data_IF_061613021743
#
_entry.id   IF_061613021743
#
_cell.length_a   1.000
_cell.length_b   1.000
_cell.length_c   1.000
_cell.angle_alpha   90.00
_cell.angle_beta   90.00
_cell.angle_gamma   90.00
#
_symmetry.space_group_name_H-M   'P 1'
#
loop_
_entity.id
_entity.type
_entity.pdbx_description
1 polymer ?
#
# COMPACT_ATOMS: atom_id res chain seq x y z
N UNK A 1 2.47 -2.33 -0.16
CA UNK A 1 1.00 -2.82 -0.76
C UNK A 1 1.33 -3.20 -1.94
N UNK A 2 0.17 -3.85 -2.73
CA UNK A 2 0.50 -4.03 -4.03
C UNK A 2 -1.14 -3.78 -4.70
N UNK A 3 -1.50 -3.49 -5.78
CA UNK A 3 -2.29 -3.25 -7.10
C UNK A 3 -2.56 -5.03 -7.31
N UNK A 4 -3.78 -5.36 -7.33
CA UNK A 4 -4.13 -6.37 -7.48
C UNK A 4 -5.10 -6.57 -8.20
N UNK A 5 -4.88 -7.31 -9.78
CA UNK A 5 -6.32 -7.60 -10.78
C UNK A 5 -7.06 -8.47 -10.68
N UNK A 6 -8.47 -8.23 -11.21
CA UNK A 6 -9.18 -9.44 -11.02
C UNK A 6 -8.57 -10.35 -12.49
N UNK A 7 -7.92 -9.99 -13.31
CA UNK A 7 -7.38 -11.31 -14.22
C UNK A 7 -6.22 -10.62 -14.43
N UNK A 8 -5.46 -11.83 -14.97
CA UNK A 8 -3.76 -12.13 -15.49
C UNK A 8 -3.61 -10.99 -16.07
N UNK A 9 -2.73 -9.99 -15.86
CA UNK A 9 -2.00 -9.03 -16.89
C UNK A 9 -0.12 -9.05 -16.44
N UNK A 10 0.12 -9.77 -17.50
CA UNK A 10 1.90 -10.22 -17.15
C UNK A 10 2.75 -8.44 -17.72
N UNK A 11 2.14 -7.83 -18.69
CA UNK A 11 1.95 -6.80 -18.98
C UNK A 11 2.02 -5.14 -18.95
N UNK A 12 1.12 -5.42 -17.28
CA UNK A 12 0.34 -4.51 -16.73
C UNK A 12 1.34 -2.93 -16.62
N UNK A 13 0.40 -2.08 -17.51
CA UNK A 13 1.11 -0.86 -17.63
C UNK A 13 -0.18 0.71 -16.31
N UNK A 14 0.48 1.48 -15.66
CA UNK A 14 -0.41 1.91 -14.96
C UNK A 14 -1.47 2.80 -15.43
N UNK A 15 -0.85 3.43 -16.77
CA UNK A 15 -2.10 3.76 -18.05
C UNK A 15 -3.30 2.59 -17.84
N UNK A 16 -3.40 1.41 -18.04
CA UNK A 16 -4.11 0.23 -18.05
C UNK A 16 -5.33 1.10 -17.08
N UNK A 17 -5.21 1.47 -16.23
CA UNK A 17 -6.41 2.14 -15.00
C UNK A 17 -7.26 3.18 -15.84
N UNK A 18 -7.34 3.59 -16.91
CA UNK A 18 -8.02 4.35 -17.21
C UNK A 18 -8.73 3.99 -17.60
N UNK A 19 -10.27 4.53 -16.96
CA UNK A 19 -11.21 3.69 -16.97
C UNK A 19 -12.08 2.59 -16.46
N UNK A 20 -10.76 2.37 -15.59
CA UNK A 20 -11.22 1.17 -14.80
C UNK A 20 -11.57 1.48 -13.25
N UNK A 21 -12.04 0.67 -12.34
CA UNK A 21 -12.66 1.03 -11.15
C UNK A 21 -11.94 -0.13 -10.40
N UNK A 22 -11.37 0.63 -8.92
CA UNK A 22 -10.68 0.23 -8.16
C UNK A 22 -11.11 0.31 -6.69
N UNK A 23 -11.16 -1.21 -5.88
CA UNK A 23 -10.94 -0.90 -4.31
C UNK A 23 -10.14 0.02 -4.02
N UNK A 24 -9.87 0.87 -3.77
CA UNK A 24 -8.34 1.97 -3.74
C UNK A 24 -8.24 1.83 -2.21
N UNK A 25 -9.12 1.40 -0.79
CA UNK A 25 -8.97 1.45 0.73
C UNK A 25 -9.69 3.30 1.15
N UNK A 26 -9.12 3.12 2.49
CA UNK A 26 -9.90 4.38 3.22
C UNK A 26 -9.27 5.56 3.01
N UNK A 27 -10.14 6.35 2.11
CA UNK A 27 -9.58 7.97 2.13
C UNK A 27 -8.70 8.19 3.02
N UNK A 28 -7.73 9.02 2.20
CA UNK A 28 -6.64 10.10 3.08
C UNK A 28 -5.87 8.73 3.67
N UNK A 29 -6.06 7.76 4.02
CA UNK A 29 -5.00 6.12 4.21
C UNK A 29 -3.34 6.41 3.56
N UNK A 30 -2.22 5.62 3.99
CA UNK A 30 -1.14 5.83 3.39
C UNK A 30 -1.43 5.55 1.99
N UNK A 31 -1.31 4.14 2.15
CA UNK A 31 -2.04 3.25 0.73
C UNK A 31 -2.91 3.90 -0.40
N UNK A 32 -3.47 4.37 -0.23
CA UNK A 32 -4.92 5.68 -1.42
C UNK A 32 -3.78 6.67 -1.74
N UNK A 33 -3.19 7.36 -0.19
CA UNK A 33 -2.66 8.42 -1.06
C UNK A 33 -1.07 8.11 -1.70
N UNK A 34 -0.79 6.87 -1.43
CA UNK A 34 0.28 6.62 -2.62
C UNK A 34 0.09 5.81 -4.03
N UNK A 35 -0.99 5.15 -3.71
CA UNK A 35 -1.59 5.14 -5.17
C UNK A 35 -2.32 5.72 -5.55
N UNK A 36 -2.61 6.82 -5.46
CA UNK A 36 -2.83 8.31 -6.14
C UNK A 36 -1.72 9.13 -6.34
N UNK A 37 -0.30 9.06 -5.95
CA UNK A 37 0.97 9.52 -6.59
C UNK A 37 1.12 8.96 -7.31
N UNK A 38 1.25 7.30 -7.38
CA UNK A 38 1.31 6.91 -8.62
C UNK A 38 0.55 6.69 -9.96
N UNK A 39 -0.20 7.00 -9.63
CA UNK A 39 -0.81 7.77 -10.67
C UNK A 39 -1.14 9.16 -11.42
N UNK A 40 -0.75 10.12 -10.45
CA UNK A 40 -0.12 11.44 -11.08
C UNK A 40 1.01 11.21 -11.82
N UNK A 41 1.71 10.61 -10.75
CA UNK A 41 3.38 10.11 -11.66
C UNK A 41 3.26 9.70 -12.94
N UNK A 42 2.62 8.48 -13.05
CA UNK A 42 2.24 8.16 -14.48
C UNK A 42 1.65 9.03 -15.42
N UNK A 43 0.43 10.08 -14.74
CA UNK A 43 -0.02 11.17 -15.95
C UNK A 43 -1.31 10.68 -16.10
N UNK A 44 -2.26 9.63 -14.81
CA UNK A 44 -3.51 9.55 -14.72
C UNK A 44 -3.87 10.98 -13.21
N UNK A 45 -4.89 11.29 -13.75
CA UNK A 45 -5.61 12.47 -12.95
C UNK A 45 -6.76 10.97 -12.23
N UNK A 46 -6.43 11.02 -10.93
CA UNK A 46 -6.96 10.38 -10.04
C UNK A 46 -8.50 10.26 -9.53
N UNK A 47 -8.53 11.97 -10.04
CA UNK A 47 -10.48 12.17 -9.75
C UNK A 47 -11.15 12.07 -11.31
N UNK A 48 -10.49 11.97 -12.49
CA UNK A 48 -11.02 11.79 -13.39
C UNK A 48 -11.14 10.07 -14.44
N UNK A 49 -10.12 10.30 -14.45
CA UNK A 49 -9.66 9.11 -15.36
C UNK A 49 -10.37 7.74 -14.98
N UNK A 50 -10.28 7.64 -13.65
CA UNK A 50 -10.66 5.99 -13.24
C UNK A 50 -11.56 6.37 -12.04
N UNK A 51 -12.22 5.03 -11.64
CA UNK A 51 -12.98 5.29 -10.31
C UNK A 51 -12.66 4.68 -8.86
N UNK A 52 -12.34 5.36 -8.23
CA UNK A 52 -11.61 4.41 -6.69
C UNK A 52 -12.40 4.51 -5.95
N UNK A 53 -13.28 3.41 -5.44
CA UNK A 53 -14.02 3.46 -4.39
C UNK A 53 -13.12 3.30 -2.97
N UNK A 54 -14.10 4.12 -2.24
CA UNK A 54 -13.07 4.32 -1.17
C UNK A 54 -14.13 3.91 -0.08
N UNK A 55 -15.46 4.04 -0.28
CA UNK A 55 -16.42 3.26 0.93
C UNK A 55 -16.40 2.21 1.90
N UNK A 56 -14.97 1.72 1.04
CA UNK A 56 -14.60 0.27 2.33
C UNK A 56 -13.94 0.10 2.97
N UNK A 57 -14.19 -0.19 4.26
CA UNK A 57 -13.01 -0.16 6.01
C UNK A 57 -11.90 -0.93 5.07
N UNK A 58 -10.61 -0.43 5.63
CA UNK A 58 -9.50 -1.08 5.47
C UNK A 58 -9.42 -2.31 6.08
N UNK A 59 -8.79 -3.39 5.36
CA UNK A 59 -8.92 -4.46 5.65
C UNK A 59 -9.97 -5.66 5.32
N UNK A 60 -10.79 -5.14 4.81
CA UNK A 60 -11.97 -5.41 4.32
C UNK A 60 -12.36 -5.27 2.90
N UNK A 61 -11.10 -5.04 1.99
CA UNK A 61 -10.91 -4.69 0.46
C UNK A 61 -10.94 -5.89 0.14
N UNK A 62 -10.02 -6.98 0.64
CA UNK A 62 -9.47 -7.99 0.37
C UNK A 62 -11.15 -9.35 -0.24
N UNK A 63 -11.81 -9.14 0.99
CA UNK A 63 -13.03 -9.90 1.54
C UNK A 63 -14.20 -9.40 0.22
N UNK A 64 -14.30 -8.05 -0.24
CA UNK A 64 -15.14 -7.59 -0.46
C UNK A 64 -14.75 -7.72 -2.20
N UNK A 65 -13.61 -7.77 -2.74
CA UNK A 65 -13.06 -7.68 -4.08
C UNK A 65 -13.96 -8.97 -4.96
N UNK A 66 -13.48 -10.15 -4.53
CA UNK A 66 -14.27 -11.11 -5.80
C UNK A 66 -15.68 -10.89 -5.42
N UNK A 67 -16.80 -10.21 -4.89
CA UNK A 67 -18.07 -10.13 -4.86
C UNK A 67 -18.57 -8.48 -5.45
N UNK A 68 -17.65 -8.02 -5.38
CA UNK A 68 -17.40 -6.09 -6.15
C UNK A 68 -17.49 -6.34 -7.60
N UNK A 69 -17.76 -5.17 -8.49
CA UNK A 69 -17.78 -5.41 -9.68
C UNK A 69 -16.15 -4.51 -10.05
N UNK A 70 -15.83 -4.32 -8.80
CA UNK A 70 -14.35 -3.79 -9.17
C UNK A 70 -13.02 -4.41 -10.52
N UNK A 71 -12.62 -3.42 -10.93
CA UNK A 71 -11.65 -4.19 -11.97
C UNK A 71 -9.74 -4.42 -10.75
N UNK A 72 -9.76 -3.82 -10.02
CA UNK A 72 -8.41 -3.62 -9.16
C UNK A 72 -8.98 -3.76 -7.66
N UNK A 73 -8.60 -4.00 -6.91
CA UNK A 73 -8.07 -3.93 -5.89
C UNK A 73 -6.53 -3.31 -5.07
N UNK A 74 -6.94 -2.45 -3.94
CA UNK A 74 -5.28 -2.17 -3.24
C UNK A 74 -5.43 -2.85 -2.42
N UNK A 75 -4.20 -4.15 -1.89
CA UNK A 75 -4.11 -4.86 -0.43
C UNK A 75 -2.74 -4.24 -0.40
N UNK A 76 -2.83 -5.09 1.13
CA UNK A 76 -1.52 -5.70 1.90
C UNK A 76 -1.35 -6.95 1.76
N UNK A 77 -0.24 -7.60 2.24
CA UNK A 77 0.48 -8.84 2.83
C UNK A 77 -0.44 -8.89 3.90
N UNK A 78 -0.91 -10.56 4.64
CA UNK A 78 -1.08 -11.31 3.55
C UNK A 78 -2.17 -11.51 2.46
N UNK A 79 -3.06 -10.64 2.47
CA UNK A 79 -4.42 -10.34 1.74
C UNK A 79 -4.29 -10.28 0.01
N UNK A 80 -2.97 -9.79 0.01
CA UNK A 80 -2.87 -9.84 -1.42
C UNK A 80 -2.49 -11.28 -2.19
N UNK A 81 -1.39 -12.21 -1.25
CA UNK A 81 -1.13 -13.97 -1.75
C UNK A 81 -2.31 -14.12 -1.49
N UNK A 82 -3.02 -13.96 -0.55
CA UNK A 82 -4.41 -14.64 -0.18
C UNK A 82 -5.01 -14.76 -1.46
N UNK A 83 -5.32 -13.70 -2.20
CA UNK A 83 -6.31 -13.98 -3.52
C UNK A 83 -5.85 -14.34 -4.10
N UNK A 84 -4.63 -14.55 -4.73
CA UNK A 84 -3.59 -15.19 -5.55
C UNK A 84 -3.63 -16.61 -5.19
N UNK A 85 -3.81 -16.80 -3.91
CA UNK A 85 -3.81 -18.52 -3.80
C UNK A 85 -5.25 -18.71 -4.44
N UNK A 86 -6.02 -18.36 -4.07
CA UNK A 86 -7.41 -18.40 -3.81
C UNK A 86 -7.80 -18.50 -5.58
N UNK A 87 -7.38 -17.93 -6.19
CA UNK A 87 -7.50 -17.44 -7.65
C UNK A 87 -8.12 -16.53 -7.79
N UNK A 88 -8.52 -15.88 -7.20
CA UNK A 88 -9.36 -14.28 -6.81
C UNK A 88 -8.70 -12.98 -7.12
N UNK A 89 -7.49 -13.13 -7.55
CA UNK A 89 -7.04 -11.82 -7.75
C UNK A 89 -5.72 -12.20 -8.18
N UNK A 90 -4.91 -11.34 -9.00
CA UNK A 90 -3.04 -11.09 -9.50
C UNK A 90 -2.57 -9.94 -8.94
N UNK A 91 -1.39 -10.01 -8.05
CA UNK A 91 -0.66 -9.24 -8.00
C UNK A 91 0.12 -8.88 -9.24
N UNK A 92 -0.06 -7.40 -9.52
CA UNK A 92 -0.04 -6.91 -11.71
C UNK A 92 1.13 -5.67 -10.97
N UNK A 93 1.11 -4.89 -9.57
CA UNK A 93 2.03 -4.02 -9.73
C UNK A 93 2.36 -4.07 -8.19
N UNK A 94 3.60 -3.46 -7.38
CA UNK A 94 4.46 -3.15 -5.88
C UNK A 94 4.09 -1.83 -5.83
N UNK A 95 3.30 -1.36 -5.13
CA UNK A 95 3.01 0.19 -4.70
C UNK A 95 4.55 1.06 -4.72
N UNK A 96 4.88 0.04 -3.68
CA UNK A 96 6.06 -0.02 -2.68
C UNK A 96 7.51 0.29 -3.52
N UNK A 97 7.16 -0.24 -4.77
CA UNK A 97 8.85 -0.10 -5.96
C UNK A 97 8.28 1.14 -7.00
N UNK A 98 7.11 1.12 -7.22
CA UNK A 98 6.51 2.53 -8.23
C UNK A 98 6.86 3.70 -7.54
N UNK A 99 6.25 3.90 -6.59
CA UNK A 99 6.36 5.43 -5.58
C UNK A 99 7.78 5.41 -5.69
N UNK A 100 8.39 4.73 -5.33
CA UNK A 100 9.80 4.87 -4.79
C UNK A 100 9.87 5.17 -3.16
N UNK A 101 10.86 5.69 -3.17
CA UNK A 101 11.01 6.32 -1.66
C UNK A 101 10.44 7.46 -1.03
N UNK A 102 9.49 7.04 -0.31
CA UNK A 102 8.53 7.83 0.36
C UNK A 102 8.14 7.61 1.78
N UNK A 103 7.81 9.13 2.43
CA UNK A 103 7.49 8.67 3.97
C UNK A 103 6.41 7.97 4.28
N UNK A 104 6.25 6.64 4.79
CA UNK A 104 4.99 6.18 5.21
C UNK A 104 4.21 6.36 6.37
N UNK A 105 5.12 5.81 7.31
CA UNK A 105 4.53 6.41 8.93
C UNK A 105 5.84 7.29 9.47
N UNK A 106 4.98 8.46 10.52
CA UNK A 106 5.86 9.20 11.62
C UNK A 106 5.29 8.80 12.85
N UNK A 107 6.03 8.85 13.93
CA UNK A 107 5.59 8.70 15.34
C UNK A 107 6.08 10.57 15.71
N UNK A 108 4.18 10.73 16.42
CA UNK A 108 4.49 12.36 16.92
C UNK A 108 3.54 11.92 18.41
N UNK A 109 4.09 13.61 19.03
CA UNK A 109 3.59 13.66 20.17
C UNK A 109 3.60 15.16 20.94
N UNK A 110 2.89 15.51 21.26
CA UNK A 110 2.71 16.46 21.65
C UNK A 110 3.73 17.63 22.15
N UNK A 111 3.88 18.80 21.87
CA UNK A 111 4.86 19.47 22.39
C UNK A 111 5.34 19.83 23.43
N UNK A 112 4.22 20.00 24.09
CA UNK A 112 4.60 20.26 26.08
C UNK A 112 5.10 19.22 26.59
N UNK A 113 4.55 18.03 26.03
CA UNK A 113 4.77 16.84 26.57
C UNK A 113 6.62 16.19 26.36
N UNK A 114 6.72 16.65 24.63
CA UNK A 114 8.41 16.51 24.84
C UNK A 114 8.99 17.17 25.57
N UNK A 115 8.51 18.67 25.65
CA UNK A 115 9.41 19.43 26.94
C UNK A 115 9.47 19.13 27.89
N UNK A 116 8.48 18.63 28.69
CA UNK A 116 8.00 18.18 29.95
C UNK A 116 9.34 16.77 30.24
N UNK A 117 9.25 16.18 28.88
CA UNK A 117 9.74 14.28 29.43
C UNK A 117 10.49 14.28 28.38
N UNK A 118 11.52 15.27 28.80
CA UNK A 118 12.85 14.64 27.07
C UNK A 118 13.42 13.22 27.24
N UNK A 119 14.09 12.84 28.25
CA UNK A 119 14.44 11.67 28.38
C UNK A 119 13.17 10.98 27.79
N UNK A 120 11.93 10.54 28.29
CA UNK A 120 10.87 9.48 27.58
C UNK A 120 11.43 9.28 26.00
N UNK A 121 11.17 10.74 25.56
CA UNK A 121 11.18 11.08 24.25
C UNK A 121 12.29 10.38 24.13
N UNK A 122 13.40 10.94 24.16
CA UNK A 122 15.16 10.02 23.93
C UNK A 122 14.77 8.72 23.90
N UNK A 123 14.97 7.79 25.22
CA UNK A 123 14.80 6.49 25.41
C UNK A 123 13.53 5.81 24.64
N UNK A 124 12.44 6.40 23.96
CA UNK A 124 11.88 5.85 22.42
C UNK A 124 12.18 5.89 21.52
N UNK A 125 12.91 6.95 20.99
CA UNK A 125 14.02 7.02 19.56
C UNK A 125 14.86 6.07 19.89
N UNK A 126 15.89 6.08 20.90
CA UNK A 126 16.46 4.74 20.87
C UNK A 126 16.02 3.38 21.13
N UNK A 127 15.25 2.75 21.31
CA UNK A 127 14.56 1.92 21.84
C UNK A 127 14.40 1.77 19.74
N UNK A 128 13.33 2.34 19.10
CA UNK A 128 13.04 2.46 17.35
C UNK A 128 14.13 2.41 16.67
N UNK A 129 15.49 3.27 16.87
CA UNK A 129 16.61 3.12 16.52
C UNK A 129 17.09 1.62 16.59
N UNK A 130 17.33 0.91 17.83
CA UNK A 130 18.11 -0.49 18.09
C UNK A 130 16.97 -1.35 17.47
N UNK A 131 15.57 -0.91 17.33
CA UNK A 131 14.81 -2.26 16.34
C UNK A 131 15.05 -1.89 15.34
N UNK A 132 14.78 -1.04 14.64
CA UNK A 132 15.14 -0.85 13.07
C UNK A 132 16.44 -1.31 12.73
N UNK A 133 18.12 -0.78 13.39
CA UNK A 133 19.07 -1.71 13.19
C UNK A 133 18.89 -3.10 13.16
N UNK A 134 18.11 -3.73 13.94
CA UNK A 134 17.89 -5.19 14.30
C UNK A 134 17.28 -5.66 13.24
N UNK A 135 16.33 -4.77 12.44
CA UNK A 135 15.19 -5.52 11.42
C UNK A 135 15.74 -5.55 10.09
N UNK A 136 16.84 -4.46 9.83
CA UNK A 136 17.76 -4.32 8.76
C UNK A 136 18.60 -6.01 8.59
N UNK A 137 18.81 -6.53 9.69
CA UNK A 137 19.26 -7.81 9.72
C UNK A 137 18.57 -9.20 9.17
N UNK A 138 17.13 -8.52 8.74
CA UNK A 138 16.31 -9.40 7.91
C UNK A 138 15.61 -8.95 7.20
N UNK A 139 16.14 -8.38 5.98
CA UNK A 139 15.43 -7.75 5.18
C UNK A 139 14.30 -8.85 4.30
N UNK A 140 13.29 -9.07 4.88
CA UNK A 140 12.30 -9.58 4.17
C UNK A 140 11.88 -8.02 3.18
N UNK A 141 12.66 -8.06 2.04
CA UNK A 141 12.29 -7.26 0.67
C UNK A 141 11.80 -7.80 0.08
N UNK A 142 10.66 -8.34 -0.32
CA UNK A 142 9.91 -8.77 -1.56
C UNK A 142 10.66 -8.08 -2.79
N UNK A 143 11.75 -8.05 -3.36
CA UNK A 143 12.67 -7.36 -4.05
C UNK A 143 11.91 -8.00 -6.14
N UNK A 144 11.45 -9.24 -6.05
CA UNK A 144 10.98 -9.67 -7.35
C UNK A 144 9.60 -10.76 -7.08
N UNK A 145 8.57 -10.92 -7.86
CA UNK A 145 7.75 -11.30 -7.73
C UNK A 145 8.17 -13.06 -7.86
N UNK A 146 8.99 -12.88 -8.51
CA UNK A 146 9.46 -14.41 -9.24
C UNK A 146 10.04 -15.54 -7.84
N UNK A 147 9.97 -14.81 -6.84
CA UNK A 147 10.78 -15.51 -5.49
C UNK A 147 10.37 -15.63 -4.49
N UNK A 148 9.39 -15.76 -5.02
CA UNK A 148 7.95 -16.55 -3.60
C UNK A 148 6.90 -18.02 -4.19
N UNK A 149 8.05 -18.86 -5.35
CA UNK A 149 7.85 -20.22 -5.62
C UNK A 149 8.81 -21.37 -5.19
#
# INVERSE_FOLDING_TARGET
>A
NFLVSRSPEPDFQWMDLKGKSVLGGRAGGMPEMVFEYILKKNGLDPQTDLSIDQSISFGLTAAAFPGSGADYTVEFEPFATALEQQGQGYVVASLGVDSGYVPYTAYSARRTYMEEHPEIIQGFVNAIQIARNKSTKYKYVRTDPSTYF
#
